data_IF_199354327774
#
_entry.id   IF_199354327774
#
_cell.length_a   1.000
_cell.length_b   1.000
_cell.length_c   1.000
_cell.angle_alpha   90.00
_cell.angle_beta   90.00
_cell.angle_gamma   90.00
#
_symmetry.space_group_name_H-M   'P 1'
#
loop_
_entity.id
_entity.type
_entity.pdbx_description
1 polymer ?
#
# COMPACT_ATOMS: atom_id res chain seq x y z
N UNK A 1 8.35 -10.95 -24.08
CA UNK A 1 8.33 -12.17 -22.82
C UNK A 1 7.67 -11.62 -21.78
N UNK A 2 6.99 -12.16 -20.37
CA UNK A 2 6.07 -12.04 -19.67
C UNK A 2 7.13 -11.95 -18.69
N UNK A 3 6.49 -10.56 -17.26
CA UNK A 3 6.88 -10.66 -15.87
C UNK A 3 5.85 -11.33 -15.07
N UNK A 4 6.23 -11.94 -14.16
CA UNK A 4 5.98 -12.25 -12.99
C UNK A 4 4.15 -11.44 -12.85
N UNK A 5 3.64 -11.43 -12.41
CA UNK A 5 2.30 -10.72 -11.42
C UNK A 5 2.71 -9.69 -10.65
N UNK A 6 3.77 -10.46 -9.56
CA UNK A 6 4.44 -9.63 -8.55
C UNK A 6 5.30 -8.64 -8.81
N UNK A 7 5.80 -8.40 -9.97
CA UNK A 7 7.15 -7.79 -10.40
C UNK A 7 6.68 -5.95 -9.81
N UNK A 8 5.35 -5.90 -9.98
CA UNK A 8 5.04 -4.36 -9.56
C UNK A 8 3.88 -4.90 -8.14
N UNK A 9 3.92 -4.12 -6.97
CA UNK A 9 2.82 -4.81 -6.44
C UNK A 9 2.41 -3.31 -6.09
N UNK A 10 0.97 -2.91 -5.50
CA UNK A 10 0.87 -1.55 -5.00
C UNK A 10 0.04 -1.41 -3.88
N UNK A 11 0.82 -1.19 -2.26
CA UNK A 11 -0.06 -1.05 -1.10
C UNK A 11 -0.72 0.30 -1.25
N UNK A 12 -2.24 -0.21 -0.90
CA UNK A 12 -3.35 1.04 -0.71
C UNK A 12 -3.70 0.25 0.76
N UNK A 13 -2.82 1.76 1.70
CA UNK A 13 -3.28 1.63 3.20
C UNK A 13 -4.27 2.75 3.43
N UNK A 14 -5.24 2.45 3.82
CA UNK A 14 -6.92 2.88 4.48
C UNK A 14 -6.21 4.20 5.47
N UNK A 15 -6.32 5.41 5.79
CA UNK A 15 -6.50 6.30 6.62
C UNK A 15 -7.49 7.05 7.10
N UNK A 16 -8.62 6.11 7.30
CA UNK A 16 -10.33 6.72 7.28
C UNK A 16 -10.14 6.73 9.33
N UNK A 17 -10.81 7.94 9.75
CA UNK A 17 -10.86 8.16 11.33
C UNK A 17 -10.90 6.32 11.94
N UNK A 18 -11.36 5.59 11.43
CA UNK A 18 -11.47 4.26 11.62
C UNK A 18 -10.23 3.47 12.61
N UNK A 19 -9.44 3.35 11.49
CA UNK A 19 -8.10 3.24 11.40
C UNK A 19 -7.22 3.89 13.24
N UNK A 20 -7.32 4.79 13.00
CA UNK A 20 -7.15 5.81 14.36
C UNK A 20 -7.12 5.33 15.73
N UNK A 21 -8.27 4.09 15.77
CA UNK A 21 -9.05 3.41 16.82
C UNK A 21 -7.74 2.41 17.16
N UNK A 22 -7.91 1.81 18.95
CA UNK A 22 -6.95 1.07 18.99
C UNK A 22 -7.27 -0.32 18.91
N UNK A 23 -6.60 -1.61 18.10
CA UNK A 23 -6.45 -2.63 17.99
C UNK A 23 -6.93 -3.34 19.17
N UNK A 24 -6.99 -2.43 20.11
CA UNK A 24 -7.17 -3.41 21.68
C UNK A 24 -6.58 -4.73 22.19
N UNK A 25 -4.79 -5.02 21.16
CA UNK A 25 -3.88 -5.75 21.93
C UNK A 25 -2.93 -4.74 22.84
N UNK A 26 -2.79 -5.56 24.34
CA UNK A 26 -2.18 -4.67 25.28
C UNK A 26 -0.85 -4.86 24.69
N UNK A 27 0.43 -3.89 25.29
CA UNK A 27 1.42 -4.34 25.35
C UNK A 27 1.98 -3.78 26.08
N UNK A 28 2.28 -4.62 26.73
CA UNK A 28 3.62 -4.60 27.75
C UNK A 28 4.76 -4.04 27.65
N UNK A 29 5.14 -2.98 27.85
CA UNK A 29 6.95 -2.13 27.59
C UNK A 29 7.22 -1.96 29.13
N UNK A 30 6.53 -2.30 30.29
CA UNK A 30 7.72 -1.96 31.52
C UNK A 30 8.09 -3.12 32.00
N UNK A 31 9.31 -3.41 31.59
CA UNK A 31 10.54 -4.53 31.91
C UNK A 31 10.64 -4.60 33.39
N UNK A 32 10.23 -3.27 34.54
CA UNK A 32 10.42 -3.68 36.08
C UNK A 32 9.53 -4.19 36.19
N UNK A 33 8.53 -5.03 35.71
CA UNK A 33 7.43 -5.37 36.40
C UNK A 33 7.53 -7.12 36.49
N UNK A 34 9.04 -7.23 36.03
CA UNK A 34 9.18 -8.67 36.56
C UNK A 34 10.65 -8.71 38.00
N UNK A 35 10.82 -7.86 38.57
CA UNK A 35 11.40 -7.10 39.50
C UNK A 35 10.51 -6.40 40.42
N UNK A 36 9.49 -7.38 40.95
CA UNK A 36 8.46 -6.19 42.54
C UNK A 36 9.47 -6.08 42.96
N UNK A 37 9.97 -4.83 43.04
CA UNK A 37 10.47 -3.79 43.57
C UNK A 37 9.52 -3.32 44.52
N UNK A 38 9.24 -3.21 45.80
CA UNK A 38 8.35 -2.58 46.91
C UNK A 38 8.53 -1.06 46.25
N UNK A 39 7.37 -0.59 46.17
CA UNK A 39 7.38 1.21 46.00
C UNK A 39 7.32 1.41 44.25
N UNK A 40 7.30 0.81 43.49
CA UNK A 40 7.20 0.57 42.30
C UNK A 40 6.04 0.57 41.51
N UNK A 41 5.33 1.62 40.95
CA UNK A 41 4.21 1.30 40.25
C UNK A 41 4.43 1.15 38.96
N UNK A 42 4.54 0.12 38.36
CA UNK A 42 4.92 -0.50 36.91
C UNK A 42 3.65 0.53 35.80
N UNK A 43 4.58 1.05 34.93
CA UNK A 43 3.49 1.78 33.70
C UNK A 43 2.52 1.57 32.95
N UNK A 44 1.41 2.03 32.66
CA UNK A 44 0.08 1.26 32.32
C UNK A 44 0.62 0.64 30.89
N UNK A 45 -0.24 -0.56 30.64
CA UNK A 45 0.19 -1.15 29.28
C UNK A 45 -0.41 0.04 28.53
N UNK A 46 0.28 0.09 27.03
CA UNK A 46 -0.15 0.61 25.59
C UNK A 46 -1.20 -0.19 24.79
N UNK A 47 -1.74 0.58 24.12
CA UNK A 47 -2.12 0.16 22.25
C UNK A 47 -2.01 0.38 21.25
N UNK A 48 -1.28 -0.49 20.06
CA UNK A 48 -1.02 0.52 19.17
C UNK A 48 -2.53 0.54 18.18
N UNK A 49 -2.54 1.43 17.27
CA UNK A 49 -3.93 1.28 16.81
C UNK A 49 -3.57 0.25 15.70
N UNK A 50 -4.79 0.22 14.93
CA UNK A 50 -5.29 -0.04 13.34
C UNK A 50 -4.22 -0.11 12.87
N UNK A 51 -4.20 1.69 12.26
CA UNK A 51 -3.26 2.13 11.24
C UNK A 51 -1.55 1.88 11.54
N UNK A 52 -1.24 2.07 12.77
CA UNK A 52 -0.04 1.02 13.29
C UNK A 52 0.32 0.13 13.04
N UNK A 53 -0.33 -1.23 13.30
CA UNK A 53 -0.52 -2.25 12.71
C UNK A 53 -0.49 -2.92 11.51
N UNK A 54 -0.99 -1.90 10.18
CA UNK A 54 -1.18 -1.83 8.85
C UNK A 54 -0.14 -1.44 8.47
N UNK A 55 0.76 -0.55 8.97
CA UNK A 55 2.02 -0.14 8.11
C UNK A 55 3.32 -1.21 9.11
N UNK A 56 3.13 -1.48 9.96
CA UNK A 56 4.23 -2.15 10.35
C UNK A 56 3.97 -3.82 9.80
N UNK A 57 3.08 -4.03 9.29
CA UNK A 57 2.87 -5.44 8.69
C UNK A 57 2.99 -4.97 6.98
N UNK A 58 2.76 -3.85 6.95
CA UNK A 58 3.25 -3.71 5.16
C UNK A 58 4.90 -3.52 5.16
N UNK A 59 5.37 -2.57 6.20
CA UNK A 59 6.98 -2.61 6.20
C UNK A 59 7.55 -3.99 6.42
N UNK A 60 7.37 -5.41 7.20
CA UNK A 60 7.96 -6.13 7.40
C UNK A 60 7.64 -6.95 6.35
N UNK A 61 6.66 -7.01 5.37
CA UNK A 61 6.81 -7.49 4.19
C UNK A 61 7.45 -7.12 3.08
N UNK A 62 7.36 -5.69 3.00
CA UNK A 62 8.70 -4.70 2.01
C UNK A 62 10.20 -5.62 2.22
N UNK A 63 10.29 -5.26 4.11
CA UNK A 63 11.97 -5.56 4.19
C UNK A 63 12.31 -7.43 3.61
N UNK A 64 11.28 -8.38 3.88
CA UNK A 64 11.36 -9.73 3.11
C UNK A 64 11.24 -9.92 1.80
N UNK A 65 10.63 -9.01 1.32
CA UNK A 65 10.32 -8.79 -0.21
C UNK A 65 12.04 -8.31 -0.80
N UNK A 66 12.43 -7.36 -0.40
CA UNK A 66 13.96 -6.64 -0.28
C UNK A 66 15.15 -7.30 -0.41
N UNK A 67 15.09 -8.24 0.98
CA UNK A 67 16.10 -9.31 1.39
C UNK A 67 15.77 -10.43 0.51
N UNK A 68 14.68 -10.92 -0.18
CA UNK A 68 15.06 -11.77 -1.35
C UNK A 68 14.95 -11.47 -2.53
N UNK A 69 14.49 -10.58 -2.81
CA UNK A 69 14.03 -10.33 -4.22
C UNK A 69 14.65 -8.69 -4.07
N UNK A 70 16.11 -8.22 -4.51
CA UNK A 70 16.52 -6.79 -4.24
C UNK A 70 16.08 -6.18 -5.38
N UNK A 71 15.98 -6.11 -6.86
CA UNK A 71 15.72 -5.48 -8.27
C UNK A 71 14.33 -6.06 -9.02
N UNK A 72 13.63 -7.16 -8.77
CA UNK A 72 12.77 -7.86 -9.57
C UNK A 72 11.68 -7.33 -9.11
N UNK A 73 10.97 -7.13 -7.30
CA UNK A 73 10.08 -7.07 -7.17
C UNK A 73 9.61 -5.63 -6.50
N UNK A 74 8.92 -5.03 -7.50
CA UNK A 74 8.59 -3.36 -7.49
C UNK A 74 7.30 -3.23 -5.99
N UNK A 75 7.48 -2.65 -5.32
CA UNK A 75 6.82 -2.16 -4.48
C UNK A 75 6.48 -0.88 -4.41
N UNK A 76 5.08 -0.18 -4.69
CA UNK A 76 4.86 1.03 -4.16
C UNK A 76 4.06 1.31 -3.21
N UNK A 77 3.81 2.52 -2.48
CA UNK A 77 2.59 2.73 -1.33
C UNK A 77 2.38 3.60 -1.62
N UNK A 78 1.01 3.77 -1.66
CA UNK A 78 -0.57 4.58 -1.97
C UNK A 78 -1.32 4.65 -0.27
N UNK A 79 -1.31 6.34 -0.15
CA UNK A 79 -2.02 6.42 0.90
C UNK A 79 -3.59 7.62 0.86
N UNK A 80 -4.28 7.79 0.72
CA UNK A 80 -5.69 8.07 -0.39
C UNK A 80 -4.89 8.35 -1.34
N UNK A 81 -4.67 9.56 -2.01
CA UNK A 81 -4.09 9.86 -3.51
C UNK A 81 -2.90 10.33 -3.94
N UNK A 82 -2.27 9.79 -2.25
CA UNK A 82 -0.64 10.20 -2.66
C UNK A 82 0.01 9.17 -2.34
N UNK A 83 0.90 8.70 -3.75
CA UNK A 83 2.30 7.58 -3.33
C UNK A 83 3.23 8.24 -2.75
N UNK A 84 4.08 7.14 -1.65
CA UNK A 84 5.21 7.57 -1.09
C UNK A 84 6.70 7.45 -1.52
N UNK A 85 6.28 6.50 -2.78
CA UNK A 85 7.42 6.02 -3.38
C UNK A 85 7.08 5.96 -4.95
N UNK A 86 8.52 6.22 -5.80
CA UNK A 86 7.99 5.36 -7.35
C UNK A 86 8.69 3.93 -7.53
N UNK A 87 8.39 3.89 -8.82
CA UNK A 87 8.62 2.66 -9.60
C UNK A 87 10.75 2.56 -9.60
N UNK A 88 11.46 3.75 -9.51
CA UNK A 88 12.69 3.66 -9.41
C UNK A 88 13.14 3.01 -8.39
N UNK A 89 14.33 2.40 -8.91
CA UNK A 89 15.04 1.28 -8.00
C UNK A 89 15.91 1.76 -6.71
N UNK A 90 15.86 3.20 -7.26
CA UNK A 90 16.82 4.07 -5.77
C UNK A 90 15.50 3.98 -4.48
N UNK A 91 14.56 4.03 -4.91
CA UNK A 91 13.67 4.26 -3.57
C UNK A 91 12.57 2.89 -3.09
N UNK A 92 13.43 1.77 -3.31
CA UNK A 92 12.80 0.37 -3.49
C UNK A 92 13.34 0.02 -2.21
N UNK A 93 13.55 0.84 -1.05
CA UNK A 93 14.05 0.94 0.77
C UNK A 93 12.72 1.54 1.42
N UNK A 94 12.83 0.53 2.44
CA UNK A 94 11.88 1.04 3.59
C UNK A 94 12.33 2.34 4.02
N UNK A 95 12.99 2.81 4.26
CA UNK A 95 13.42 3.99 4.80
C UNK A 95 13.17 4.94 4.23
N UNK A 96 12.89 5.30 2.86
CA UNK A 96 12.00 5.93 1.92
C UNK A 96 10.74 5.99 2.04
N UNK A 97 10.32 4.96 2.55
CA UNK A 97 8.59 4.82 2.77
C UNK A 97 8.22 5.28 4.24
N UNK A 98 8.99 4.91 5.24
CA UNK A 98 8.87 5.14 6.57
C UNK A 98 8.96 6.64 6.71
N UNK A 99 10.04 7.55 5.82
CA UNK A 99 10.12 9.03 5.70
C UNK A 99 8.48 9.53 5.54
N UNK A 100 8.10 8.69 4.31
CA UNK A 100 6.87 9.46 3.77
C UNK A 100 5.92 9.29 4.65
N UNK A 101 5.36 8.03 5.41
CA UNK A 101 4.30 7.54 6.35
C UNK A 101 4.81 8.67 7.34
N UNK A 102 5.68 9.40 7.91
CA UNK A 102 6.30 10.09 9.17
C UNK A 102 5.49 11.39 8.81
N UNK A 103 5.99 11.71 7.43
CA UNK A 103 4.77 13.21 7.03
C UNK A 103 3.52 12.89 6.89
N UNK A 104 2.88 11.60 6.69
CA UNK A 104 1.86 11.70 6.29
C UNK A 104 1.56 11.50 7.75
N UNK A 105 1.75 10.76 8.60
CA UNK A 105 1.57 10.84 10.20
C UNK A 105 0.24 10.10 10.07
N UNK A 106 -0.68 9.55 11.41
CA UNK A 106 -1.59 8.87 11.65
C UNK A 106 -3.10 9.04 11.29
N UNK A 107 -4.34 8.71 11.31
CA UNK A 107 -5.12 8.60 11.01
C UNK A 107 -6.03 10.21 11.97
N UNK A 108 -6.18 11.10 11.63
CA UNK A 108 -6.82 12.19 12.62
C UNK A 108 -8.24 11.63 12.83
N UNK A 109 -8.51 11.69 14.02
CA UNK A 109 -9.69 11.61 14.80
C UNK A 109 -10.92 12.58 14.09
N UNK A 110 -10.51 13.67 13.90
CA UNK A 110 -11.31 14.91 13.34
C UNK A 110 -11.46 14.67 11.54
N UNK A 111 -11.05 13.81 11.05
CA UNK A 111 -11.46 13.76 9.83
C UNK A 111 -12.73 12.99 9.26
N UNK A 112 -12.65 13.67 7.95
CA UNK A 112 -14.22 13.50 7.46
C UNK A 112 -13.48 12.09 6.36
N UNK A 113 -14.61 11.05 6.56
CA UNK A 113 -14.48 9.91 6.07
C UNK A 113 -14.06 9.97 4.35
N UNK A 114 -14.96 11.49 3.85
CA UNK A 114 -14.23 11.32 2.60
C UNK A 114 -12.74 11.85 1.98
N UNK A 115 -12.04 12.35 3.33
CA UNK A 115 -10.98 13.26 2.61
C UNK A 115 -9.76 12.00 3.06
N UNK A 116 -10.44 10.58 3.22
CA UNK A 116 -9.69 9.32 3.01
C UNK A 116 -9.80 8.78 2.52
N UNK A 117 -11.08 8.35 1.64
CA UNK A 117 -12.06 7.60 0.79
C UNK A 117 -10.89 6.41 0.22
N UNK A 118 -10.96 5.09 0.52
CA UNK A 118 -10.35 4.03 0.17
C UNK A 118 -10.52 3.88 -1.73
N UNK A 119 -11.04 4.35 -2.21
CA UNK A 119 -11.98 4.73 -3.61
C UNK A 119 -10.53 5.10 -4.47
N UNK A 120 -10.19 6.93 -3.61
CA UNK A 120 -8.85 7.48 -4.37
C UNK A 120 -7.76 6.50 -4.35
N UNK A 121 -7.31 5.90 -2.86
CA UNK A 121 -6.54 5.35 -3.65
C UNK A 121 -6.16 4.18 -4.00
N UNK A 122 -7.64 3.39 -4.55
CA UNK A 122 -7.64 2.11 -5.01
C UNK A 122 -7.51 2.75 -6.67
N UNK A 123 -8.08 3.54 -7.05
CA UNK A 123 -7.37 4.78 -8.22
C UNK A 123 -6.42 5.21 -8.74
N UNK A 124 -6.00 5.34 -7.57
CA UNK A 124 -4.77 5.43 -8.19
C UNK A 124 -3.66 4.33 -8.22
N UNK A 125 -3.70 3.38 -6.93
CA UNK A 125 -3.15 2.98 -7.36
C UNK A 125 -3.15 1.81 -8.78
N UNK A 126 -4.27 1.74 -9.45
CA UNK A 126 -4.26 1.20 -10.95
C UNK A 126 -3.61 2.59 -11.85
N UNK A 127 -3.75 3.91 -11.83
CA UNK A 127 -3.17 4.66 -12.48
C UNK A 127 -1.38 4.32 -12.15
N UNK A 128 -1.11 3.52 -11.22
CA UNK A 128 0.57 3.37 -10.78
C UNK A 128 0.88 2.40 -11.40
N UNK A 129 0.12 1.31 -11.52
CA UNK A 129 0.10 -0.12 -12.27
C UNK A 129 -0.02 0.31 -13.63
N UNK A 130 -0.40 1.26 -14.66
CA UNK A 130 -0.05 1.71 -15.49
C UNK A 130 1.00 2.01 -16.07
N UNK A 131 1.82 2.66 -15.10
CA UNK A 131 3.34 3.65 -15.50
C UNK A 131 4.11 2.59 -15.35
N UNK A 132 4.45 2.12 -17.09
CA UNK A 132 6.07 1.63 -17.12
C UNK A 132 7.08 1.43 -16.07
N UNK A 133 7.99 0.58 -15.59
CA UNK A 133 8.83 0.54 -14.94
C UNK A 133 10.22 1.04 -15.68
N UNK A 134 11.09 0.91 -15.04
CA UNK A 134 12.17 1.53 -15.98
C UNK A 134 12.94 0.36 -16.55
N UNK A 135 12.77 -1.27 -15.76
CA UNK A 135 12.97 -2.14 -16.65
C UNK A 135 11.89 -2.71 -18.34
N UNK A 136 10.84 -1.97 -17.86
CA UNK A 136 10.00 -2.19 -19.02
C UNK A 136 9.85 -0.87 -19.98
N UNK A 137 10.49 0.43 -19.91
CA UNK A 137 10.90 0.93 -21.22
C UNK A 137 12.25 0.31 -21.83
N UNK A 138 13.29 -0.02 -20.95
CA UNK A 138 14.36 -0.27 -21.83
C UNK A 138 13.71 -1.80 -23.23
N UNK A 139 12.85 -2.26 -23.02
CA UNK A 139 12.17 -3.53 -23.53
C UNK A 139 11.42 -2.99 -24.90
N UNK A 140 10.98 -1.79 -24.90
CA UNK A 140 10.19 -0.86 -26.26
C UNK A 140 9.88 -1.30 -27.72
N UNK A 141 10.22 -2.36 -27.72
CA UNK A 141 9.87 -3.22 -29.22
C UNK A 141 9.10 -4.62 -28.89
N UNK A 142 9.13 -5.01 -28.08
CA UNK A 142 7.91 -6.13 -27.52
C UNK A 142 6.45 -6.07 -27.18
N UNK A 143 5.63 -6.98 -27.63
CA UNK A 143 4.35 -6.67 -26.96
C UNK A 143 4.65 -7.10 -25.73
N UNK A 144 4.57 -6.46 -24.66
CA UNK A 144 5.20 -6.74 -23.49
C UNK A 144 3.55 -6.76 -22.11
N UNK A 145 3.54 -7.79 -21.61
CA UNK A 145 1.98 -8.02 -20.47
C UNK A 145 2.70 -7.06 -19.40
N UNK A 146 1.95 -6.00 -19.24
CA UNK A 146 2.05 -5.41 -17.81
C UNK A 146 1.23 -6.23 -16.88
N UNK A 147 1.61 -6.27 -15.94
CA UNK A 147 0.69 -7.39 -14.82
C UNK A 147 1.50 -6.47 -13.55
N UNK A 148 0.49 -6.80 -12.41
CA UNK A 148 0.52 -6.47 -11.38
C UNK A 148 -0.71 -6.72 -10.01
N UNK A 149 -0.09 -6.33 -8.82
CA UNK A 149 -0.79 -6.84 -7.67
C UNK A 149 -1.31 -5.32 -6.63
N UNK A 150 -2.46 -5.37 -6.41
CA UNK A 150 -2.79 -4.57 -5.45
C UNK A 150 -3.28 -5.23 -3.93
N UNK A 151 -2.77 -4.76 -2.96
CA UNK A 151 -2.75 -5.29 -2.04
C UNK A 151 -3.18 -3.79 -0.88
N UNK A 152 -4.79 -4.76 -0.32
CA UNK A 152 -5.38 -3.04 0.17
C UNK A 152 -6.02 -3.45 1.72
N UNK A 153 -5.55 -2.34 2.83
CA UNK A 153 -5.43 -2.63 3.83
C UNK A 153 -6.70 -1.69 3.98
N UNK A 154 -7.65 -2.18 4.85
CA UNK A 154 -9.14 -1.57 4.39
C UNK A 154 -10.14 -2.17 5.74
N UNK A 155 -11.61 -1.58 5.92
CA UNK A 155 -12.43 -2.15 7.11
C UNK A 155 -13.73 -2.09 6.48
N UNK A 156 -13.85 -3.41 5.46
CA UNK A 156 -15.20 -3.63 5.16
C UNK A 156 -16.15 -3.45 6.59
N UNK A 157 -17.62 -2.98 5.79
CA UNK A 157 -18.80 -3.08 7.11
C UNK A 157 -19.16 -4.11 6.38
N UNK A 158 -19.10 -4.83 5.63
CA UNK A 158 -20.10 -5.98 5.10
C UNK A 158 -18.94 -6.40 3.80
N UNK A 159 -19.93 -7.44 3.11
CA UNK A 159 -19.48 -8.89 2.19
C UNK A 159 -19.60 -8.05 0.66
N UNK A 160 -20.74 -7.38 0.79
CA UNK A 160 -21.22 -6.03 -0.28
C UNK A 160 -20.56 -5.05 -0.47
N UNK A 161 -20.06 -4.39 0.55
CA UNK A 161 -19.06 -3.21 0.20
C UNK A 161 -17.47 -3.96 -0.07
N UNK A 162 -17.12 -5.08 0.23
CA UNK A 162 -16.08 -5.90 -0.50
C UNK A 162 -16.36 -5.83 -2.00
N UNK A 163 -17.48 -6.58 -2.26
CA UNK A 163 -17.73 -7.05 -3.76
C UNK A 163 -17.77 -5.32 -4.76
N UNK A 164 -18.60 -4.52 -3.84
CA UNK A 164 -18.59 -2.83 -4.41
C UNK A 164 -17.13 -2.57 -4.81
N UNK A 165 -15.91 -2.71 -3.86
CA UNK A 165 -14.32 -2.49 -4.08
C UNK A 165 -14.06 -3.07 -5.10
N UNK A 166 -14.05 -4.01 -5.40
CA UNK A 166 -13.83 -4.81 -6.56
C UNK A 166 -14.53 -4.79 -7.82
N UNK A 167 -15.53 -4.71 -7.62
CA UNK A 167 -16.29 -3.92 -9.36
C UNK A 167 -15.84 -3.13 -9.29
N UNK A 168 -15.19 -1.61 -8.37
CA UNK A 168 -15.25 -0.57 -8.84
C UNK A 168 -13.61 -1.01 -9.56
N UNK A 169 -12.72 -1.37 -8.89
CA UNK A 169 -11.17 -1.64 -9.59
C UNK A 169 -11.25 -2.39 -10.89
N UNK A 170 -12.17 -3.22 -10.78
CA UNK A 170 -12.02 -3.70 -12.22
C UNK A 170 -12.93 -2.66 -13.56
N UNK A 171 -13.82 -1.83 -13.05
CA UNK A 171 -14.32 -0.97 -13.86
C UNK A 171 -13.48 0.12 -14.00
N UNK A 172 -12.56 0.36 -12.97
CA UNK A 172 -11.81 1.34 -13.72
C UNK A 172 -10.41 0.79 -13.97
N UNK A 173 -10.21 -0.18 -13.87
CA UNK A 173 -9.14 -1.09 -15.01
C UNK A 173 -9.61 -1.19 -16.32
N UNK A 174 -10.57 -1.49 -16.36
CA UNK A 174 -11.09 -1.83 -17.76
C UNK A 174 -11.04 -0.52 -18.48
N UNK A 175 -11.66 0.41 -17.98
CA UNK A 175 -11.57 1.93 -18.63
C UNK A 175 -9.80 2.23 -18.89
N UNK A 176 -8.81 2.60 -17.93
CA UNK A 176 -7.42 2.30 -17.95
C UNK A 176 -6.92 1.24 -19.08
N UNK A 177 -7.56 0.66 -19.35
CA UNK A 177 -7.15 -0.50 -20.59
C UNK A 177 -7.42 0.15 -21.75
N UNK A 178 -8.75 0.93 -21.72
CA UNK A 178 -9.43 1.26 -23.47
C UNK A 178 -8.42 2.73 -23.58
N UNK A 179 -8.08 3.28 -22.96
CA UNK A 179 -7.32 4.47 -22.41
C UNK A 179 -6.15 4.45 -23.50
N UNK A 180 -5.27 3.08 -22.46
CA UNK A 180 -3.87 3.09 -22.90
C UNK A 180 -3.90 2.31 -24.40
N UNK A 181 -5.18 1.29 -24.66
CA UNK A 181 -4.97 1.07 -26.28
C UNK A 181 -5.40 1.80 -26.68
N UNK A 182 -6.15 3.10 -26.51
CA UNK A 182 -6.15 4.02 -27.15
C UNK A 182 -4.79 4.81 -27.53
N UNK A 183 -4.13 5.24 -26.42
CA UNK A 183 -3.01 6.21 -26.30
C UNK A 183 -1.67 5.08 -26.97
N UNK A 184 -2.04 3.60 -27.31
CA UNK A 184 -1.48 2.79 -27.72
C UNK A 184 -1.00 3.06 -29.62
N UNK A 185 -1.63 3.62 -30.07
CA UNK A 185 -1.63 4.47 -31.16
C UNK A 185 -0.72 5.38 -31.32
N UNK A 186 -0.06 5.67 -29.95
CA UNK A 186 1.76 6.38 -29.98
C UNK A 186 2.46 5.45 -28.79
N UNK A 187 2.06 4.38 -28.70
CA UNK A 187 3.00 3.44 -27.91
C UNK A 187 3.10 2.91 -26.72
N UNK A 188 2.24 2.31 -25.57
CA UNK A 188 2.22 1.18 -24.30
C UNK A 188 1.12 0.74 -24.08
N UNK A 189 0.84 -0.38 -24.30
CA UNK A 189 0.42 -1.44 -23.96
C UNK A 189 -0.39 -2.11 -22.88
N UNK A 190 -1.59 -1.66 -22.92
CA UNK A 190 -2.27 -1.81 -21.45
C UNK A 190 -2.63 -3.15 -20.39
N UNK A 191 -2.74 -3.32 -19.27
CA UNK A 191 -2.80 -4.21 -18.19
C UNK A 191 -3.50 -5.65 -18.89
N UNK A 192 -2.69 -6.47 -18.76
CA UNK A 192 -3.64 -7.78 -19.06
C UNK A 192 -3.42 -8.85 -17.59
N UNK A 193 -4.78 -9.34 -17.33
CA UNK A 193 -4.60 -10.32 -15.82
C UNK A 193 -4.27 -11.53 -16.69
#
# INVERSE_FOLDING_TARGET
MTYPTEHKTVFVLDRGPLFGRPCNQSIEYDVLSKTKTPGIIPAAPITKTMWTCNVETMIEYMRIVFDIFPTSRLIRVVTGSEALNSWAQKEQNTAQVMTGLGHVGPPLPSAKDDDYSMMHGLSKAIEILCEPTDKQKEYDQEILLNRGRIICFTSAKSEAQVRMLEECVCDALNQHNKLAAESDSQGLTGINY
#
